data_IF_485299197995
#
_entry.id   IF_485299197995
#
_cell.length_a   1.000
_cell.length_b   1.000
_cell.length_c   1.000
_cell.angle_alpha   90.00
_cell.angle_beta   90.00
_cell.angle_gamma   90.00
#
_symmetry.space_group_name_H-M   'P 1'
#
loop_
_entity.id
_entity.type
_entity.pdbx_description
1 polymer ?
#
# COMPACT_ATOMS: atom_id res chain seq x y z
N UNK A 1 9.70 3.51 16.71
CA UNK A 1 8.61 4.86 15.86
C UNK A 1 7.82 5.15 16.49
N UNK A 2 7.65 6.98 16.12
CA UNK A 2 6.13 7.33 16.59
C UNK A 2 5.12 7.15 15.57
N UNK A 3 3.99 6.52 15.62
CA UNK A 3 2.84 6.11 14.80
C UNK A 3 2.23 7.83 14.66
N UNK A 4 2.00 8.17 13.35
CA UNK A 4 1.34 8.90 12.64
C UNK A 4 0.38 9.20 13.38
N UNK A 5 -0.65 10.64 13.77
CA UNK A 5 -1.47 10.81 14.31
C UNK A 5 -3.13 10.32 13.53
N UNK A 6 -2.99 10.50 11.97
CA UNK A 6 -4.06 9.82 11.05
C UNK A 6 -4.06 8.22 11.17
N UNK A 7 -3.21 7.40 12.00
CA UNK A 7 -3.50 5.68 11.83
C UNK A 7 -4.76 5.35 12.58
N UNK A 8 -5.48 4.57 12.22
CA UNK A 8 -6.19 3.85 12.96
C UNK A 8 -6.77 2.42 13.10
N UNK A 9 -6.80 2.02 13.85
CA UNK A 9 -7.43 0.84 13.88
C UNK A 9 -8.76 0.26 13.19
N UNK A 10 -8.58 -0.83 12.54
CA UNK A 10 -10.29 -1.26 11.46
C UNK A 10 -11.49 -1.64 13.16
N UNK A 11 -12.58 -1.08 13.01
CA UNK A 11 -13.47 -1.33 14.12
C UNK A 11 -14.35 -1.29 12.62
N UNK A 12 -14.73 -3.17 13.82
CA UNK A 12 -16.40 -3.45 12.88
C UNK A 12 -17.34 -2.82 12.94
N UNK A 13 -17.75 -2.39 11.46
CA UNK A 13 -17.92 -3.70 10.38
C UNK A 13 -17.48 -3.02 9.08
N UNK A 14 -16.04 -2.86 8.65
CA UNK A 14 -15.62 -2.77 7.92
C UNK A 14 -16.03 -4.08 6.88
N UNK A 15 -16.64 -5.09 7.15
CA UNK A 15 -17.50 -6.33 6.57
C UNK A 15 -18.00 -6.43 5.42
N UNK A 16 -19.04 -5.04 5.31
CA UNK A 16 -20.46 -4.88 4.67
C UNK A 16 -19.68 -4.76 3.16
N UNK A 17 -18.46 -4.24 3.22
CA UNK A 17 -17.78 -3.92 1.82
C UNK A 17 -16.88 -5.10 1.53
N UNK A 18 -17.36 -5.61 0.24
CA UNK A 18 -16.24 -6.84 -0.27
C UNK A 18 -14.98 -6.39 -0.93
N UNK A 19 -14.92 -5.07 -1.04
CA UNK A 19 -13.91 -4.32 -1.43
C UNK A 19 -12.37 -4.17 -0.07
N UNK A 20 -13.59 -3.88 1.21
CA UNK A 20 -12.32 -3.37 2.25
C UNK A 20 -12.32 -4.99 3.74
N UNK A 21 -11.40 -5.50 2.64
CA UNK A 21 -10.43 -7.03 3.60
C UNK A 21 -10.03 -6.21 4.70
N UNK A 22 -10.94 -7.22 6.32
CA UNK A 22 -10.31 -6.89 7.33
C UNK A 22 -8.67 -7.05 7.70
N UNK A 23 -8.00 -7.86 6.57
CA UNK A 23 -6.96 -8.61 6.70
C UNK A 23 -6.12 -7.13 5.81
N UNK A 24 -6.23 -6.37 5.18
CA UNK A 24 -5.75 -5.18 4.51
C UNK A 24 -5.56 -4.10 5.23
N UNK A 25 -4.37 -3.49 5.03
CA UNK A 25 -4.58 -1.84 5.35
C UNK A 25 -5.20 -0.67 3.91
N UNK A 26 -5.86 -0.12 4.20
CA UNK A 26 -6.51 1.30 3.70
C UNK A 26 -6.11 2.57 4.09
N UNK A 27 -5.73 3.20 2.84
CA UNK A 27 -5.79 4.70 3.04
C UNK A 27 -6.92 5.91 2.25
N UNK A 28 -7.63 6.03 2.95
CA UNK A 28 -8.90 7.02 3.31
C UNK A 28 -8.73 8.11 3.62
N UNK A 29 -8.19 9.19 2.64
CA UNK A 29 -7.54 10.70 3.21
C UNK A 29 -9.21 10.88 4.48
N UNK A 30 -8.52 11.38 5.33
CA UNK A 30 -7.02 11.83 5.55
C UNK A 30 -6.42 10.64 6.22
N UNK A 31 -7.01 9.69 6.55
CA UNK A 31 -6.63 8.10 7.40
C UNK A 31 -6.31 7.02 7.36
N UNK A 32 -5.43 6.11 7.68
CA UNK A 32 -4.87 5.27 7.13
C UNK A 32 -5.40 4.50 8.23
N UNK A 33 -6.15 3.07 7.96
CA UNK A 33 -6.74 2.51 8.38
C UNK A 33 -5.99 0.87 8.52
N UNK A 34 -5.32 0.39 9.33
CA UNK A 34 -4.71 -0.81 9.60
C UNK A 34 -5.47 -1.68 10.09
N UNK A 35 -5.63 -2.84 9.89
CA UNK A 35 -5.66 -4.76 10.64
C UNK A 35 -4.89 -3.86 11.99
N UNK A 36 -5.15 -4.72 12.83
CA UNK A 36 -4.98 -5.10 14.63
C UNK A 36 -3.98 -5.35 14.67
N UNK A 37 -3.66 -6.49 14.33
CA UNK A 37 -1.73 -7.23 14.40
C UNK A 37 -1.15 -6.37 13.45
N UNK A 38 -1.61 -5.22 12.45
CA UNK A 38 -0.49 -4.75 12.26
C UNK A 38 -0.23 -3.19 12.97
N UNK A 39 -1.72 -3.12 13.85
CA UNK A 39 -1.67 -1.64 14.52
C UNK A 39 -0.74 -1.83 15.87
N UNK A 40 -1.03 -3.14 16.56
CA UNK A 40 -0.40 -3.68 17.75
C UNK A 40 0.96 -3.60 17.52
N UNK A 41 1.66 -4.19 16.48
CA UNK A 41 2.89 -4.34 16.18
C UNK A 41 3.87 -3.06 16.12
N UNK A 42 3.11 -1.96 15.42
CA UNK A 42 3.81 -0.94 15.15
C UNK A 42 3.97 0.18 16.57
N UNK A 43 2.50 -0.36 17.67
CA UNK A 43 3.29 0.24 18.77
C UNK A 43 4.37 -0.35 19.47
N UNK A 44 4.97 -1.37 19.39
CA UNK A 44 6.12 -2.07 20.43
C UNK A 44 7.62 -1.20 20.15
N UNK A 45 8.33 -1.44 21.02
CA UNK A 45 9.52 -0.57 20.62
C UNK A 45 10.51 -1.15 19.46
N UNK A 46 10.15 -2.32 19.05
CA UNK A 46 10.96 -2.76 17.52
C UNK A 46 9.87 -3.55 16.49
N UNK A 47 9.38 -2.86 15.99
CA UNK A 47 7.97 -2.88 15.06
C UNK A 47 8.64 -3.65 14.47
N UNK A 48 8.05 -4.88 13.28
CA UNK A 48 8.70 -5.69 12.61
C UNK A 48 8.55 -4.78 10.86
N UNK A 49 9.18 -4.42 10.31
CA UNK A 49 10.33 -3.52 9.24
C UNK A 49 8.85 -3.89 8.19
N UNK A 50 8.18 -4.89 7.93
CA UNK A 50 7.35 -5.10 6.75
C UNK A 50 6.20 -4.56 7.55
N UNK A 51 5.65 -4.48 8.35
CA UNK A 51 4.52 -3.64 8.83
C UNK A 51 4.66 -2.33 9.06
N UNK A 52 5.43 -1.84 8.85
CA UNK A 52 6.27 -0.38 8.98
C UNK A 52 6.52 -0.10 7.60
N UNK A 53 7.01 -0.97 6.35
CA UNK A 53 6.42 -0.61 5.03
C UNK A 53 5.19 -0.80 4.30
N UNK A 54 4.67 -1.28 4.90
CA UNK A 54 3.07 -1.50 4.57
C UNK A 54 2.57 -0.03 5.22
N UNK A 55 2.47 0.61 6.44
CA UNK A 55 2.95 1.82 6.92
C UNK A 55 2.74 3.07 6.22
N UNK A 56 3.81 3.04 5.34
CA UNK A 56 4.61 3.57 4.56
C UNK A 56 3.98 3.90 3.17
N UNK A 57 3.62 2.52 2.65
CA UNK A 57 2.81 2.29 1.34
C UNK A 57 1.50 3.22 1.97
N UNK A 58 0.80 3.12 2.65
CA UNK A 58 -0.22 4.01 3.52
C UNK A 58 -0.19 5.24 3.33
N UNK A 59 0.65 5.95 3.48
CA UNK A 59 1.01 6.98 3.97
C UNK A 59 1.19 7.64 2.64
N UNK A 60 1.85 7.03 1.70
CA UNK A 60 2.16 7.57 0.09
C UNK A 60 0.61 7.85 -0.51
N UNK A 61 -0.12 7.09 -0.14
CA UNK A 61 -1.62 6.80 -0.40
C UNK A 61 -2.04 8.54 -0.12
N UNK A 62 -2.23 8.49 0.80
CA UNK A 62 -2.57 9.74 1.73
C UNK A 62 -1.99 11.13 1.13
N UNK A 63 -0.63 11.17 1.10
CA UNK A 63 -0.25 12.04 0.55
C UNK A 63 -0.19 12.36 -1.08
N UNK A 64 -0.69 11.25 -2.04
CA UNK A 64 -0.95 11.18 -2.92
C UNK A 64 -2.66 11.86 -3.54
N UNK A 65 -3.25 12.06 -2.68
CA UNK A 65 -4.99 11.98 -2.32
C UNK A 65 -5.11 13.21 -1.78
N UNK A 66 -4.32 13.85 -0.84
CA UNK A 66 -3.53 15.69 -0.66
C UNK A 66 -3.67 16.08 -1.90
N UNK A 67 -2.51 15.34 -2.70
CA UNK A 67 -1.79 16.25 -4.12
C UNK A 67 -2.99 16.84 -4.56
N UNK A 68 -4.21 15.73 -5.16
CA UNK A 68 -4.39 15.38 -6.79
C UNK A 68 -6.11 16.17 -6.13
N UNK A 69 -6.22 16.25 -4.66
CA UNK A 69 -7.63 15.83 -3.92
C UNK A 69 -8.21 14.68 -3.95
N UNK A 70 -8.72 14.36 -2.79
CA UNK A 70 -9.24 12.82 -2.47
C UNK A 70 -10.11 12.30 -3.06
N UNK A 71 -11.30 13.42 -3.35
CA UNK A 71 -12.55 12.83 -4.14
C UNK A 71 -12.16 12.43 -5.63
N UNK A 72 -10.80 13.13 -6.18
CA UNK A 72 -10.81 12.93 -7.65
C UNK A 72 -9.63 12.15 -7.93
N UNK A 73 -9.26 11.71 -6.70
CA UNK A 73 -7.65 10.64 -6.41
C UNK A 73 -9.20 9.50 -6.79
N UNK A 74 -9.87 9.28 -5.87
CA UNK A 74 -10.98 8.24 -5.29
C UNK A 74 -11.15 7.48 -7.07
N UNK A 75 -11.82 8.40 -7.69
CA UNK A 75 -12.42 8.44 -8.75
C UNK A 75 -11.45 7.82 -9.90
N UNK A 76 -10.28 8.69 -9.64
CA UNK A 76 -9.18 7.96 -10.99
C UNK A 76 -8.66 6.16 -10.58
N UNK A 77 -8.80 6.50 -9.09
CA UNK A 77 -8.34 4.93 -8.93
C UNK A 77 -9.29 3.85 -9.16
N UNK A 78 -10.55 4.20 -9.05
CA UNK A 78 -11.72 3.35 -9.48
C UNK A 78 -11.41 2.96 -10.32
N UNK A 79 -11.41 3.92 -11.28
CA UNK A 79 -11.62 4.37 -12.74
C UNK A 79 -11.20 3.77 -14.31
N UNK A 80 -9.93 4.67 -13.82
CA UNK A 80 -8.27 4.48 -14.50
C UNK A 80 -7.34 3.82 -14.16
N UNK A 81 -7.65 2.57 -15.04
CA UNK A 81 -6.62 1.54 -14.60
C UNK A 81 -5.30 1.89 -14.70
N UNK A 82 -4.59 2.47 -15.87
CA UNK A 82 -3.25 3.56 -15.60
C UNK A 82 -2.74 3.94 -13.99
N UNK A 83 -3.66 5.07 -13.69
CA UNK A 83 -3.90 6.07 -12.94
C UNK A 83 -2.95 5.00 -11.86
N UNK A 84 -4.66 4.07 -11.35
CA UNK A 84 -4.39 3.11 -10.17
C UNK A 84 -3.11 2.42 -10.45
N UNK A 85 -2.60 1.44 -11.57
CA UNK A 85 -1.59 0.98 -11.34
C UNK A 85 -0.20 1.96 -10.79
N UNK A 86 0.03 2.69 -11.26
CA UNK A 86 0.78 4.07 -11.16
C UNK A 86 0.80 4.58 -9.75
N UNK A 87 -0.16 4.42 -8.93
CA UNK A 87 -0.22 5.00 -7.95
C UNK A 87 0.31 4.04 -6.61
N UNK A 88 -0.11 2.69 -7.07
CA UNK A 88 0.10 1.38 -6.66
C UNK A 88 1.52 1.53 -6.61
N UNK A 89 2.38 1.35 -7.68
CA UNK A 89 3.72 1.45 -7.98
C UNK A 89 4.76 2.59 -6.99
N UNK A 90 4.17 3.30 -6.77
CA UNK A 90 4.60 4.67 -6.54
C UNK A 90 4.43 4.22 -4.64
N UNK A 91 3.77 4.30 -4.37
CA UNK A 91 3.51 3.49 -2.71
C UNK A 91 4.41 1.93 -2.86
N UNK A 92 4.22 0.89 -3.86
CA UNK A 92 5.33 -0.16 -3.55
C UNK A 92 6.22 0.54 -3.49
N UNK A 93 7.26 1.39 -4.33
CA UNK A 93 8.38 2.04 -4.36
C UNK A 93 8.72 2.53 -2.69
N UNK A 94 7.99 3.63 -2.40
CA UNK A 94 8.29 3.88 -0.96
C UNK A 94 8.24 2.61 0.11
N UNK A 95 7.62 1.48 -0.29
CA UNK A 95 7.72 0.36 0.80
C UNK A 95 9.46 -0.03 0.67
N UNK A 96 9.60 -0.50 -0.73
CA UNK A 96 10.78 -0.63 -1.50
C UNK A 96 11.84 -0.23 -0.55
N UNK A 97 12.46 1.01 -0.71
CA UNK A 97 13.43 2.11 -0.37
C UNK A 97 13.59 2.09 1.13
N UNK A 98 12.26 1.78 1.87
CA UNK A 98 12.34 1.59 3.96
C UNK A 98 12.58 0.54 4.16
N UNK A 99 12.31 -0.62 3.03
CA UNK A 99 12.92 -2.16 3.67
C UNK A 99 14.58 -2.13 3.41
N UNK A 100 14.69 -1.36 2.08
CA UNK A 100 16.42 -2.01 1.53
C UNK A 100 17.27 -0.74 2.43
N UNK A 101 16.95 -0.04 2.98
CA UNK A 101 17.31 0.79 4.05
C UNK A 101 17.78 -0.10 5.34
N UNK A 102 16.98 -0.93 5.70
CA UNK A 102 16.75 -1.41 6.84
C UNK A 102 17.38 -3.52 6.42
N UNK A 103 17.97 -3.32 5.52
CA UNK A 103 18.59 -4.40 4.92
C UNK A 103 17.64 -5.77 4.84
N UNK A 104 16.65 -4.95 4.20
CA UNK A 104 15.45 -6.31 4.27
C UNK A 104 15.17 -6.59 3.01
N UNK A 105 14.86 -7.93 2.34
CA UNK A 105 14.24 -8.25 0.92
C UNK A 105 13.11 -7.63 0.25
N UNK A 106 12.77 -7.59 -0.84
CA UNK A 106 11.83 -7.34 -1.06
C UNK A 106 11.30 -8.41 -2.35
N UNK A 107 9.87 -9.11 -2.15
CA UNK A 107 10.00 -10.32 -3.01
C UNK A 107 8.75 -9.57 -4.19
N UNK A 108 9.76 -9.44 -4.94
CA UNK A 108 9.19 -8.86 -6.59
C UNK A 108 8.43 -9.63 -7.41
N UNK A 109 7.91 -11.13 -7.28
CA UNK A 109 7.86 -11.89 -7.30
C UNK A 109 6.01 -12.41 -6.84
N UNK A 110 6.07 -12.37 -5.25
CA UNK A 110 5.14 -12.19 -4.92
C UNK A 110 3.93 -11.06 -5.13
N UNK A 111 4.53 -9.71 -5.28
CA UNK A 111 4.21 -8.34 -5.38
C UNK A 111 3.55 -8.24 -6.53
N UNK A 112 4.02 -9.07 -7.93
CA UNK A 112 3.89 -8.93 -9.26
C UNK A 112 2.41 -9.55 -9.28
N UNK A 113 2.22 -10.81 -8.43
CA UNK A 113 0.57 -11.87 -8.24
C UNK A 113 0.16 -11.25 -7.76
N UNK A 114 -0.08 -9.96 -6.71
CA UNK A 114 -0.64 -9.44 -6.28
C UNK A 114 -0.99 -8.30 -7.34
N UNK A 115 -0.52 -7.73 -7.86
CA UNK A 115 -0.72 -6.51 -8.75
C UNK A 115 -1.25 -6.85 -10.16
N UNK A 116 -1.39 -7.93 -10.58
CA UNK A 116 -1.59 -8.57 -11.82
C UNK A 116 -2.89 -9.81 -11.36
N UNK A 117 -3.31 -9.71 -10.10
CA UNK A 117 -4.29 -10.62 -9.36
C UNK A 117 -5.61 -10.00 -10.29
N UNK A 118 -6.64 -11.13 -9.61
CA UNK A 118 -8.07 -10.60 -10.13
C UNK A 118 -8.67 -9.04 -9.80
N UNK A 119 -8.42 -8.80 -9.23
CA UNK A 119 -8.21 -7.35 -8.52
C UNK A 119 -7.60 -5.82 -9.52
N UNK A 120 -6.52 -6.37 -10.14
CA UNK A 120 -5.32 -5.73 -10.92
C UNK A 120 -5.46 -6.37 -12.44
N UNK A 121 -6.30 -7.26 -12.62
CA UNK A 121 -5.87 -7.90 -13.94
C UNK A 121 -6.22 -6.82 -15.27
N UNK A 122 -7.18 -6.29 -15.50
CA UNK A 122 -7.45 -5.21 -16.06
C UNK A 122 -6.50 -3.92 -16.21
N UNK A 123 -5.47 -3.88 -15.34
CA UNK A 123 -4.27 -2.56 -14.93
C UNK A 123 -2.71 -3.05 -15.71
N UNK A 124 -2.86 -4.68 -15.54
CA UNK A 124 -1.61 -4.73 -15.86
C UNK A 124 -1.46 -6.43 -15.97
N UNK A 125 -0.72 -7.03 -17.00
CA UNK A 125 -0.42 -8.59 -16.84
C UNK A 125 0.68 -8.61 -15.98
N UNK A 126 0.99 -9.98 -15.59
CA UNK A 126 2.62 -10.49 -14.36
C UNK A 126 3.39 -9.76 -14.88
N UNK A 127 3.82 -9.88 -16.43
CA UNK A 127 5.24 -10.29 -16.71
C UNK A 127 5.40 -8.83 -17.10
N UNK A 128 4.74 -7.77 -17.26
CA UNK A 128 4.77 -6.07 -17.13
C UNK A 128 4.64 -5.83 -15.50
N UNK A 129 4.09 -6.50 -15.05
CA UNK A 129 4.21 -6.09 -13.26
C UNK A 129 5.45 -6.21 -12.56
N UNK A 130 5.69 -7.46 -13.08
CA UNK A 130 7.24 -8.15 -12.43
C UNK A 130 8.71 -6.98 -12.80
N UNK A 131 8.55 -6.90 -13.79
CA UNK A 131 9.58 -6.28 -15.01
C UNK A 131 9.96 -4.66 -14.26
N UNK A 132 8.41 -4.20 -13.96
CA UNK A 132 7.87 -2.64 -12.81
C UNK A 132 8.81 -3.30 -11.90
N UNK A 133 8.54 -3.92 -10.90
CA UNK A 133 8.97 -4.37 -9.87
C UNK A 133 10.19 -4.27 -9.86
N UNK A 134 10.77 -4.97 -10.42
CA UNK A 134 12.60 -5.34 -10.75
C UNK A 134 13.05 -4.58 -10.43
N UNK A 135 13.03 -3.58 -11.81
CA UNK A 135 13.41 -2.24 -11.90
C UNK A 135 13.07 -1.04 -10.65
N UNK A 136 12.15 -0.94 -10.33
CA UNK A 136 11.79 -0.06 -9.10
C UNK A 136 12.89 -0.98 -7.91
N UNK A 137 13.15 -1.73 -7.54
CA UNK A 137 13.97 -2.57 -6.91
C UNK A 137 15.32 -1.98 -6.80
N UNK A 138 15.70 -2.41 -8.04
CA UNK A 138 17.00 -2.20 -8.23
C UNK A 138 17.37 -0.48 -8.04
N UNK A 139 16.61 0.32 -8.28
CA UNK A 139 16.55 2.16 -8.30
C UNK A 139 16.71 2.59 -6.87
N UNK A 140 15.52 1.58 -6.05
CA UNK A 140 15.51 2.09 -4.86
C UNK A 140 16.90 2.31 -3.87
#
# INVERSE_FOLDING_TARGET
>A
MQIPSNVRVKKFPWTILPILSKYSAHAIYPNVYLPRNIYEDLLTKQPNSKNVSILVHEQTHIERQKQLGWLLWGFKYCFIGRFRLNEELEAIKSSMKYLKSKGKYWDTEKSAKSLSGYLYLWCVDFKTAKAKLEKAWSEA
#
